data_IF_648967669057
#
_entry.id   IF_648967669057
#
_cell.length_a   1.000
_cell.length_b   1.000
_cell.length_c   1.000
_cell.angle_alpha   90.00
_cell.angle_beta   90.00
_cell.angle_gamma   90.00
#
_symmetry.space_group_name_H-M   'P 1'
#
loop_
_entity.id
_entity.type
_entity.pdbx_description
1 polymer ?
#
# COMPACT_ATOMS: atom_id res chain seq x y z
N UNK A 1 -8.70 -13.64 3.14
CA UNK A 1 -9.22 -12.56 1.69
C UNK A 1 -10.05 -11.54 2.48
N UNK A 2 -9.21 -10.06 1.99
CA UNK A 2 -10.06 -9.27 2.37
C UNK A 2 -10.61 -8.46 1.29
N UNK A 3 -11.65 -8.46 1.62
CA UNK A 3 -12.72 -7.88 0.45
C UNK A 3 -12.90 -5.93 0.79
N UNK A 4 -12.10 -5.22 -0.02
CA UNK A 4 -11.98 -4.11 0.47
C UNK A 4 -12.41 -2.90 -1.03
N UNK A 5 -13.98 -2.12 -0.30
CA UNK A 5 -14.81 -1.18 -0.69
C UNK A 5 -14.27 0.08 -0.76
N UNK A 6 -13.80 1.10 -0.85
CA UNK A 6 -13.46 2.75 -0.25
C UNK A 6 -13.21 2.78 1.15
N UNK A 7 -12.02 1.60 1.48
CA UNK A 7 -11.49 1.86 2.68
C UNK A 7 -10.10 2.57 2.37
N UNK A 8 -9.93 3.69 1.97
CA UNK A 8 -8.75 4.40 0.90
C UNK A 8 -8.27 5.37 2.03
N UNK A 9 -7.18 5.21 2.53
CA UNK A 9 -6.18 6.21 3.41
C UNK A 9 -5.43 7.10 2.18
N UNK A 10 -5.65 8.57 2.83
CA UNK A 10 -4.39 9.36 2.54
C UNK A 10 -3.43 10.11 3.21
N UNK A 11 -1.98 9.88 2.80
CA UNK A 11 -1.01 9.57 3.85
C UNK A 11 -0.26 10.83 2.83
N UNK A 12 -0.29 12.50 3.23
CA UNK A 12 0.85 13.53 3.16
C UNK A 12 1.85 13.05 3.11
N UNK A 13 2.78 14.02 2.94
CA UNK A 13 4.60 14.32 3.25
C UNK A 13 4.49 14.67 4.59
N UNK A 14 5.62 13.72 5.02
CA UNK A 14 5.95 13.93 6.52
C UNK A 14 4.96 13.63 7.56
N UNK A 15 4.19 12.45 7.22
CA UNK A 15 3.18 11.66 7.79
C UNK A 15 3.42 10.38 8.04
N UNK A 16 2.60 9.85 8.88
CA UNK A 16 3.98 8.80 9.90
C UNK A 16 1.99 7.79 8.91
N UNK A 17 2.61 6.42 8.17
CA UNK A 17 2.22 5.62 7.72
C UNK A 17 0.64 4.87 8.91
N UNK A 18 -0.72 4.53 8.28
CA UNK A 18 -0.71 4.47 10.53
C UNK A 18 -1.04 2.94 10.03
N UNK A 19 -0.99 2.45 8.94
CA UNK A 19 -1.38 0.32 8.66
C UNK A 19 -0.78 0.58 7.45
N UNK A 20 -0.58 -1.09 7.57
CA UNK A 20 -0.04 -1.58 6.00
C UNK A 20 -1.14 -1.26 4.92
N UNK A 21 -0.40 -0.73 4.44
CA UNK A 21 -1.15 -0.14 3.29
C UNK A 21 -0.57 -0.84 1.52
N UNK A 22 -1.59 -0.94 1.13
CA UNK A 22 -0.99 -0.58 -0.92
C UNK A 22 -1.31 0.48 -1.35
N UNK A 23 -0.09 0.59 -2.11
CA UNK A 23 -0.31 1.82 -2.55
C UNK A 23 -1.14 2.27 -4.23
N UNK A 24 -2.15 2.51 -4.30
CA UNK A 24 -3.38 2.77 -4.72
C UNK A 24 -2.89 3.99 -5.94
N UNK A 25 -2.57 5.35 -5.34
CA UNK A 25 -2.45 6.52 -6.12
C UNK A 25 -0.99 7.14 -5.56
N UNK A 26 -0.97 7.85 -6.84
CA UNK A 26 0.98 8.71 -5.89
C UNK A 26 0.69 10.12 -6.97
N UNK A 27 0.80 11.55 -6.28
CA UNK A 27 0.83 12.82 -6.65
C UNK A 27 2.35 12.65 -7.41
N UNK A 28 3.11 12.22 -7.54
CA UNK A 28 4.47 12.01 -8.42
C UNK A 28 4.38 11.61 -9.90
N UNK A 29 5.07 12.45 -10.46
CA UNK A 29 4.74 12.55 -12.24
C UNK A 29 5.01 10.58 -12.72
N UNK A 30 5.89 10.27 -11.59
CA UNK A 30 6.39 8.79 -12.00
C UNK A 30 5.40 7.43 -11.38
N UNK A 31 4.37 7.60 -11.13
CA UNK A 31 3.43 6.93 -10.07
C UNK A 31 4.27 5.87 -9.10
N UNK A 32 5.28 6.81 -8.53
CA UNK A 32 6.10 6.41 -6.89
C UNK A 32 6.36 6.92 -5.91
N UNK A 33 6.54 6.23 -4.71
CA UNK A 33 6.42 7.25 -3.38
C UNK A 33 8.07 6.75 -3.06
N UNK A 34 8.32 7.66 -1.65
CA UNK A 34 9.58 7.45 -0.94
C UNK A 34 9.13 7.16 0.30
N UNK A 35 9.72 6.70 1.28
CA UNK A 35 9.52 5.93 2.35
C UNK A 35 10.62 6.01 3.43
N UNK A 36 10.97 6.83 4.62
CA UNK A 36 11.53 6.69 5.25
C UNK A 36 11.19 5.71 6.66
N UNK A 37 11.96 4.67 6.79
CA UNK A 37 12.19 3.40 7.18
C UNK A 37 12.78 2.81 8.95
N UNK A 38 13.54 4.19 9.26
CA UNK A 38 14.35 4.25 10.24
C UNK A 38 13.80 3.69 11.45
N UNK A 39 12.51 4.22 11.53
CA UNK A 39 12.14 3.81 12.80
C UNK A 39 11.37 2.16 12.91
N UNK A 40 11.62 1.20 11.76
CA UNK A 40 11.46 0.03 11.75
C UNK A 40 12.70 -0.76 11.55
N UNK A 41 13.22 -0.74 10.93
CA UNK A 41 14.83 -1.51 10.77
C UNK A 41 16.08 -0.57 10.70
N UNK A 42 16.03 1.09 11.37
CA UNK A 42 16.87 1.84 11.73
C UNK A 42 17.86 1.97 10.28
N UNK A 43 17.21 1.97 8.60
CA UNK A 43 17.97 2.40 7.79
C UNK A 43 17.55 4.14 7.04
N UNK A 44 18.39 4.51 6.77
CA UNK A 44 18.32 6.01 6.78
C UNK A 44 17.95 6.31 5.03
N UNK A 45 18.15 5.17 4.90
CA UNK A 45 17.48 5.22 2.97
C UNK A 45 16.39 5.59 2.75
N UNK A 46 16.34 6.42 1.95
CA UNK A 46 14.38 6.57 1.22
C UNK A 46 14.17 4.88 0.61
N UNK A 47 12.96 4.18 1.15
CA UNK A 47 12.67 3.29 0.28
C UNK A 47 11.49 3.62 -1.09
N UNK A 48 12.68 3.78 -2.03
CA UNK A 48 11.10 4.03 -3.09
C UNK A 48 9.80 2.76 -3.33
N UNK A 49 8.91 3.15 -3.13
CA UNK A 49 7.63 2.43 -3.36
C UNK A 49 7.04 2.69 -5.08
N UNK A 50 6.25 1.64 -5.64
CA UNK A 50 5.85 2.12 -6.80
C UNK A 50 3.96 1.95 -7.19
N UNK A 51 2.96 2.75 -7.59
CA UNK A 51 1.50 2.18 -7.49
C UNK A 51 1.79 1.15 -8.21
N UNK A 52 0.33 0.51 -7.96
CA UNK A 52 0.34 -0.86 -8.69
C UNK A 52 -0.47 -0.83 -9.61
N UNK A 53 0.16 -2.25 -10.70
CA UNK A 53 0.17 -1.87 -12.74
C UNK A 53 -1.18 -1.52 -12.88
N UNK A 54 -2.06 -2.39 -12.02
CA UNK A 54 -3.66 -2.00 -12.22
C UNK A 54 -4.31 -0.32 -11.83
N UNK A 55 -3.65 0.48 -11.16
CA UNK A 55 -4.11 1.58 -11.21
C UNK A 55 -3.50 2.64 -11.78
N UNK A 56 -1.75 2.56 -12.63
CA UNK A 56 -1.36 3.84 -13.00
C UNK A 56 -2.29 4.42 -14.10
N UNK A 57 -3.47 4.23 -14.56
CA UNK A 57 -3.92 4.57 -16.10
C UNK A 57 -5.27 5.27 -15.88
N UNK A 58 -5.71 4.93 -13.55
CA UNK A 58 -6.84 4.75 -13.21
C UNK A 58 -7.19 5.93 -13.33
N UNK A 59 -8.33 6.95 -13.09
CA UNK A 59 -8.97 8.28 -13.21
C UNK A 59 -8.95 8.18 -11.70
N UNK A 60 -9.93 7.66 -10.98
CA UNK A 60 -10.14 7.45 -9.50
C UNK A 60 -9.75 6.17 -9.18
N UNK A 61 -8.26 5.57 -8.62
CA UNK A 61 -8.22 4.01 -8.16
C UNK A 61 -8.62 4.37 -7.15
N UNK A 62 -9.07 5.18 -6.02
CA UNK A 62 -10.02 4.87 -4.57
C UNK A 62 -11.29 4.84 -4.58
N UNK A 63 -12.00 5.05 -5.89
CA UNK A 63 -13.01 4.41 -6.13
C UNK A 63 -13.74 3.20 -6.24
N UNK A 64 -12.64 1.87 -6.47
CA UNK A 64 -12.39 1.12 -7.05
C UNK A 64 -13.09 0.14 -5.91
N UNK A 65 -13.48 -1.21 -6.79
CA UNK A 65 -14.04 -2.29 -5.94
C UNK A 65 -12.95 -3.39 -6.60
N UNK A 66 -12.12 -3.97 -5.16
CA UNK A 66 -11.79 -4.73 -5.55
C UNK A 66 -11.40 -6.14 -4.36
N UNK A 67 -11.02 -7.31 -4.58
CA UNK A 67 -10.65 -8.45 -3.78
C UNK A 67 -8.94 -8.77 -3.70
N UNK A 68 -8.58 -8.62 -2.48
CA UNK A 68 -7.06 -8.24 -2.15
C UNK A 68 -7.11 -9.81 -1.53
N UNK A 69 -6.29 -10.30 -1.51
CA UNK A 69 -5.85 -11.65 -0.64
C UNK A 69 -4.22 -11.57 -1.02
N UNK A 70 -3.48 -11.53 0.70
CA UNK A 70 -2.25 -11.33 0.54
C UNK A 70 -1.94 -12.48 2.16
N UNK A 71 -0.54 -12.05 2.21
CA UNK A 71 0.48 -13.36 3.39
C UNK A 71 -0.67 -13.05 4.54
N UNK A 72 -0.10 -13.33 5.49
CA UNK A 72 -0.28 -13.12 6.74
C UNK A 72 0.23 -12.32 7.44
N UNK A 73 -0.12 -11.01 8.24
CA UNK A 73 0.94 -10.66 8.92
C UNK A 73 2.08 -11.30 9.48
N UNK A 74 3.62 -10.79 8.92
CA UNK A 74 5.05 -11.91 9.37
C UNK A 74 6.25 -10.70 9.79
N UNK A 75 6.86 -11.01 10.70
CA UNK A 75 8.11 -10.55 11.10
C UNK A 75 8.90 -10.36 10.14
N UNK A 76 9.11 -10.79 9.46
CA UNK A 76 9.79 -10.50 7.99
C UNK A 76 8.99 -9.05 6.91
N UNK A 77 9.86 -8.10 7.11
CA UNK A 77 9.12 -6.71 6.96
C UNK A 77 9.86 -6.45 5.34
N UNK A 78 10.53 -7.72 4.75
CA UNK A 78 10.99 -7.42 3.54
C UNK A 78 10.42 -8.77 2.51
N UNK A 79 9.15 -9.16 3.44
CA UNK A 79 8.17 -10.58 2.54
C UNK A 79 7.20 -10.15 2.50
N UNK A 80 6.59 -9.94 1.66
CA UNK A 80 4.98 -9.73 0.89
C UNK A 80 4.79 -10.12 -0.21
N UNK A 81 3.87 -11.45 -0.45
CA UNK A 81 2.92 -11.80 -1.54
C UNK A 81 1.48 -11.64 -1.21
N UNK A 82 0.96 -10.64 -2.63
CA UNK A 82 -0.37 -11.06 -2.51
C UNK A 82 -1.27 -10.81 -3.89
N UNK A 83 -2.38 -11.32 -4.22
CA UNK A 83 -3.14 -11.32 -5.31
C UNK A 83 -3.90 -10.37 -5.69
N UNK A 84 -4.35 -9.38 -5.92
CA UNK A 84 -5.62 -8.20 -6.59
C UNK A 84 -6.16 -8.50 -7.58
N UNK A 85 -7.29 -9.19 -7.38
CA UNK A 85 -8.62 -8.93 -8.28
C UNK A 85 -9.33 -7.82 -8.68
N UNK A 86 -9.21 -6.79 -9.67
CA UNK A 86 -10.20 -5.64 -9.77
C UNK A 86 -11.68 -6.17 -10.09
N UNK A 87 -12.78 -6.23 -9.00
CA UNK A 87 -14.27 -5.78 -9.72
C UNK A 87 -14.71 -6.25 -11.16
N UNK A 88 -14.39 -5.17 -12.01
CA UNK A 88 -14.16 -4.84 -13.17
C UNK A 88 -13.46 -5.78 -13.85
N UNK A 89 -12.58 -7.15 -13.70
CA UNK A 89 -11.52 -7.68 -14.80
C UNK A 89 -12.06 -9.07 -13.85
N UNK A 90 -11.39 -9.77 -14.84
CA UNK A 90 -10.78 -11.14 -14.56
C UNK A 90 -9.24 -11.48 -14.33
N UNK A 91 -8.56 -9.93 -14.40
CA UNK A 91 -7.23 -9.98 -14.65
C UNK A 91 -6.67 -9.89 -12.93
N UNK A 92 -5.84 -11.02 -12.53
CA UNK A 92 -5.36 -11.15 -11.70
C UNK A 92 -4.09 -9.99 -11.22
N UNK A 93 -3.56 -9.38 -11.01
CA UNK A 93 -2.24 -8.56 -10.59
C UNK A 93 -1.46 -8.97 -9.20
N UNK A 94 -0.19 -9.22 -9.50
CA UNK A 94 0.33 -9.54 -8.20
C UNK A 94 0.75 -8.37 -7.79
N UNK A 95 0.96 -8.44 -6.20
CA UNK A 95 1.57 -7.40 -5.22
C UNK A 95 2.59 -7.90 -4.71
N UNK A 96 3.59 -7.21 -4.41
CA UNK A 96 4.80 -7.74 -3.62
C UNK A 96 5.46 -6.28 -2.79
N UNK A 97 6.39 -6.38 -2.04
CA UNK A 97 7.07 -5.30 -1.43
C UNK A 97 7.16 -4.46 -1.64
N UNK A 98 6.93 -4.17 -3.21
CA UNK A 98 7.53 -2.76 -3.95
C UNK A 98 6.02 -2.18 -3.78
N UNK A 99 4.95 -2.62 -3.86
CA UNK A 99 3.51 -1.98 -3.55
C UNK A 99 2.98 -1.49 -2.33
N UNK A 100 3.64 -2.19 -1.04
CA UNK A 100 3.46 -2.09 0.00
C UNK A 100 4.20 -1.13 0.71
N UNK A 101 3.47 -0.32 1.40
CA UNK A 101 3.96 0.44 2.37
C UNK A 101 3.65 -0.38 3.94
N UNK A 102 4.32 -0.40 4.65
CA UNK A 102 4.49 -0.78 6.70
C UNK A 102 4.27 0.22 7.38
N UNK A 103 2.95 0.25 8.10
CA UNK A 103 3.00 0.92 9.12
C UNK A 103 4.26 1.69 9.66
N UNK A 104 4.02 2.63 10.38
CA UNK A 104 5.27 3.94 11.37
C UNK A 104 6.62 4.31 10.12
N UNK A 105 6.38 3.57 8.81
CA UNK A 105 7.29 4.83 8.01
C UNK A 105 6.85 5.89 7.43
N UNK A 106 7.63 6.37 7.24
CA UNK A 106 7.23 8.37 6.99
C UNK A 106 7.46 8.70 5.21
N UNK A 107 6.54 9.35 4.53
CA UNK A 107 5.54 9.49 3.44
C UNK A 107 6.68 11.03 3.12
N UNK A 108 7.83 10.84 2.26
CA UNK A 108 8.86 11.54 1.89
C UNK A 108 8.82 11.89 0.65
N UNK A 109 8.86 12.73 0.23
CA UNK A 109 9.03 14.18 -1.23
C UNK A 109 7.86 13.79 -1.88
N UNK A 110 6.67 13.07 -2.30
CA UNK A 110 5.20 12.90 -2.71
C UNK A 110 4.38 14.06 -1.81
N UNK A 111 3.71 14.84 -1.90
CA UNK A 111 2.93 15.72 -1.43
C UNK A 111 1.86 14.91 -0.86
N UNK A 112 0.82 13.71 -1.44
CA UNK A 112 0.26 13.01 -1.09
C UNK A 112 0.54 11.52 -1.69
N UNK A 113 -0.22 10.08 -0.84
CA UNK A 113 -0.74 9.22 -1.75
C UNK A 113 -1.87 8.54 -1.34
N UNK A 114 -2.59 7.68 -2.10
CA UNK A 114 -4.04 7.49 -1.54
C UNK A 114 -3.72 5.46 -1.50
N UNK A 115 -3.73 4.86 -0.38
CA UNK A 115 -3.50 3.19 -0.10
C UNK A 115 -4.73 2.53 0.01
N UNK A 116 -4.94 1.17 -0.08
CA UNK A 116 -5.67 0.62 0.38
C UNK A 116 -5.43 -0.52 1.73
N UNK A 117 -5.83 -0.72 3.02
CA UNK A 117 -5.69 -1.08 4.05
C UNK A 117 -5.07 -2.83 3.79
N UNK A 118 -4.81 -3.42 3.76
CA UNK A 118 -4.07 -4.49 2.96
C UNK A 118 -4.05 -5.80 4.46
N UNK A 119 -3.38 -5.47 5.54
CA UNK A 119 -3.84 -5.73 6.77
C UNK A 119 -4.85 -5.19 7.72
N UNK A 120 -6.05 -5.78 8.05
CA UNK A 120 -6.67 -5.56 9.26
C UNK A 120 -5.50 -6.76 10.21
N UNK A 121 -5.07 -5.93 11.09
CA UNK A 121 -4.63 -6.29 12.38
C UNK A 121 -5.88 -7.40 12.98
N UNK A 122 -6.02 -8.33 12.90
CA UNK A 122 -7.08 -8.97 13.63
C UNK A 122 -6.73 -8.42 15.05
N UNK A 123 -8.11 -7.30 15.58
CA UNK A 123 -8.09 -7.37 16.88
C UNK A 123 -7.94 -8.54 17.33
N UNK A 124 -7.06 -8.81 18.20
CA UNK A 124 -7.45 -9.80 19.38
C UNK A 124 -8.07 -9.76 20.06
N UNK A 125 -9.45 -9.97 19.84
CA UNK A 125 -10.44 -10.03 20.53
C UNK A 125 -10.36 -10.70 21.64
N UNK A 126 -10.25 -10.50 22.98
CA UNK A 126 -9.79 -10.85 24.14
C UNK A 126 -11.59 -11.39 24.91
#
# INVERSE_FOLDING_TARGET
MVRSVGNVVRVGVDQIVPAGILLLSSTSLESTCYLETAAIDGETNLKQKSVLTCFLNMANPEESSFELQCDKPNDDIYQFHGRLLLSTTTTVYPCDNNNLLLRGCVLRITDYIDGTLCCIEEEVMG
#
